data_IF_365957447255
#
_entry.id   IF_365957447255
#
_cell.length_a   1.000
_cell.length_b   1.000
_cell.length_c   1.000
_cell.angle_alpha   90.00
_cell.angle_beta   90.00
_cell.angle_gamma   90.00
#
_symmetry.space_group_name_H-M   'P 1'
#
loop_
_entity.id
_entity.type
_entity.pdbx_description
1 polymer ?
#
# COMPACT_ATOMS: atom_id res chain seq x y z
N UNK A 1 15.22 -21.89 6.88
CA UNK A 1 14.40 -22.63 6.85
C UNK A 1 13.73 -23.10 5.60
N UNK A 2 13.41 -24.31 5.63
CA UNK A 2 12.63 -25.03 4.30
C UNK A 2 11.52 -24.03 4.53
N UNK A 3 11.08 -22.77 3.25
CA UNK A 3 10.22 -22.09 2.91
C UNK A 3 8.69 -23.27 3.10
N UNK A 4 7.52 -22.52 3.26
CA UNK A 4 6.48 -22.79 3.06
C UNK A 4 5.95 -23.06 2.16
N UNK A 5 4.49 -24.21 1.26
CA UNK A 5 4.25 -23.91 0.39
C UNK A 5 2.68 -23.96 0.87
N UNK A 6 1.93 -23.75 -0.36
CA UNK A 6 0.37 -23.75 -0.40
C UNK A 6 -0.40 -25.10 -1.47
N UNK A 7 -1.16 -25.58 -0.38
CA UNK A 7 -1.27 -27.01 -1.44
C UNK A 7 -2.66 -26.66 -1.35
N UNK A 8 -3.87 -26.47 -2.64
CA UNK A 8 -5.02 -26.56 -2.43
C UNK A 8 -5.78 -27.77 -2.28
N UNK A 9 -6.34 -27.77 -1.35
CA UNK A 9 -7.49 -28.80 -1.06
C UNK A 9 -8.41 -29.39 -2.03
N UNK A 10 -8.85 -31.00 -1.65
CA UNK A 10 -9.58 -31.24 -2.85
C UNK A 10 -11.11 -30.78 -2.84
N UNK A 11 -11.61 -29.85 -1.74
CA UNK A 11 -12.80 -29.56 -1.38
C UNK A 11 -12.86 -27.79 -2.13
N UNK A 12 -11.26 -27.36 -2.76
CA UNK A 12 -11.20 -25.75 -3.31
C UNK A 12 -11.10 -25.10 -2.34
N UNK A 13 -11.90 -24.89 -1.57
CA UNK A 13 -12.45 -23.68 -0.21
C UNK A 13 -11.17 -23.98 0.88
N UNK A 14 -10.04 -24.59 1.26
CA UNK A 14 -9.00 -24.39 1.69
C UNK A 14 -7.67 -24.84 0.99
N UNK A 15 -6.85 -23.82 2.14
CA UNK A 15 -5.31 -24.46 1.40
C UNK A 15 -4.71 -25.00 2.79
N UNK A 16 -4.25 -26.09 2.30
CA UNK A 16 -2.65 -26.67 3.48
C UNK A 16 -1.60 -26.11 3.58
N UNK A 17 -0.97 -25.68 4.33
CA UNK A 17 0.05 -24.96 4.98
C UNK A 17 1.07 -25.95 4.91
N UNK A 18 2.18 -26.13 3.94
CA UNK A 18 3.22 -27.29 4.36
C UNK A 18 4.41 -27.05 3.71
N UNK A 19 5.58 -27.27 4.60
CA UNK A 19 6.68 -27.89 4.37
C UNK A 19 7.20 -28.90 4.41
N UNK A 20 8.74 -29.24 3.73
CA UNK A 20 8.70 -30.57 3.07
C UNK A 20 10.54 -30.47 3.59
N UNK A 21 10.54 -30.53 5.08
CA UNK A 21 11.99 -31.23 6.20
C UNK A 21 12.51 -32.92 5.36
N UNK A 22 13.84 -32.60 5.35
CA UNK A 22 14.41 -34.08 4.85
C UNK A 22 13.84 -34.77 6.69
N UNK A 23 13.92 -35.81 6.58
CA UNK A 23 13.84 -36.80 7.05
C UNK A 23 15.41 -38.03 7.17
N UNK A 24 16.05 -37.41 8.28
CA UNK A 24 16.96 -38.53 8.13
C UNK A 24 17.13 -39.94 8.25
N UNK A 25 16.54 -40.32 9.02
CA UNK A 25 15.44 -41.69 9.23
C UNK A 25 15.02 -42.21 8.29
N UNK A 26 14.68 -41.63 7.47
CA UNK A 26 13.85 -42.56 6.35
C UNK A 26 14.87 -41.86 4.97
N UNK A 27 15.67 -41.23 5.35
CA UNK A 27 16.23 -40.96 3.62
C UNK A 27 15.62 -39.96 2.85
N UNK A 28 14.83 -39.44 3.44
CA UNK A 28 13.89 -38.30 1.82
C UNK A 28 13.02 -37.16 2.48
N UNK A 29 12.22 -36.30 1.77
CA UNK A 29 11.72 -35.24 2.13
C UNK A 29 10.52 -36.04 2.84
N UNK A 30 10.06 -35.50 4.27
CA UNK A 30 8.62 -35.73 4.44
C UNK A 30 7.38 -34.39 4.20
N UNK A 31 6.38 -34.75 4.27
CA UNK A 31 5.34 -33.80 4.11
C UNK A 31 4.92 -33.42 5.37
N UNK A 32 4.85 -32.12 5.65
CA UNK A 32 4.49 -31.70 7.36
C UNK A 32 3.34 -30.66 7.08
N UNK A 33 2.13 -30.65 7.14
CA UNK A 33 1.06 -29.90 7.46
C UNK A 33 1.34 -29.09 8.72
N UNK A 34 1.31 -27.58 8.73
CA UNK A 34 1.75 -26.62 9.66
C UNK A 34 0.24 -26.16 10.29
N UNK A 35 -0.50 -25.84 9.15
CA UNK A 35 -2.04 -25.49 8.96
C UNK A 35 -2.66 -25.69 7.90
N UNK A 36 -3.71 -24.54 7.61
CA UNK A 36 -4.41 -24.30 6.97
C UNK A 36 -5.22 -22.84 6.93
N UNK A 37 -5.10 -22.02 5.26
CA UNK A 37 -6.04 -21.17 5.06
C UNK A 37 -7.35 -20.96 4.42
N UNK A 38 -8.48 -20.38 4.67
CA UNK A 38 -9.40 -20.52 3.76
C UNK A 38 -8.68 -19.53 2.73
N UNK A 39 -9.54 -19.94 1.23
CA UNK A 39 -9.39 -18.97 0.05
C UNK A 39 -9.63 -17.92 -0.36
N UNK A 40 -10.74 -17.32 0.76
CA UNK A 40 -11.22 -16.28 1.26
C UNK A 40 -10.73 -15.53 1.93
N UNK A 41 -10.00 -15.94 2.43
CA UNK A 41 -9.41 -15.20 3.70
C UNK A 41 -8.56 -13.74 3.51
N UNK A 42 -8.47 -12.64 3.58
CA UNK A 42 -8.42 -11.61 3.39
C UNK A 42 -6.40 -11.58 3.50
N UNK A 43 -5.86 -11.61 2.66
CA UNK A 43 -4.20 -11.47 2.12
C UNK A 43 -3.96 -9.83 3.24
N UNK A 44 -4.36 -9.58 3.32
CA UNK A 44 -3.75 -8.12 4.33
C UNK A 44 -4.28 -8.63 5.83
N UNK A 45 -4.50 -9.48 6.27
CA UNK A 45 -4.47 -10.16 8.01
C UNK A 45 -4.96 -11.57 7.92
N UNK A 46 -3.93 -12.23 6.92
CA UNK A 46 -3.51 -13.43 6.84
C UNK A 46 -3.35 -14.12 8.00
N UNK A 47 -2.63 -13.42 9.34
CA UNK A 47 -2.20 -14.55 10.62
C UNK A 47 -3.81 -14.55 11.07
N UNK A 48 -4.87 -14.10 11.35
CA UNK A 48 -6.22 -14.42 11.81
C UNK A 48 -6.48 -15.35 11.15
N UNK A 49 -6.26 -15.36 10.22
CA UNK A 49 -7.17 -16.51 9.40
C UNK A 49 -6.44 -17.70 9.25
N UNK A 50 -5.28 -18.04 9.80
CA UNK A 50 -4.70 -19.13 10.27
C UNK A 50 -4.91 -19.97 10.71
N UNK A 51 -5.31 -21.33 10.37
CA UNK A 51 -5.99 -22.51 11.56
C UNK A 51 -4.56 -23.41 11.51
N UNK A 52 -3.75 -23.44 12.94
CA UNK A 52 -2.63 -24.28 12.84
C UNK A 52 -3.41 -25.95 13.17
N UNK A 53 -2.22 -26.85 12.69
CA UNK A 53 -2.53 -27.74 12.79
C UNK A 53 -2.78 -28.63 14.02
N UNK A 54 -3.42 -29.46 14.71
CA UNK A 54 -3.37 -29.83 16.00
C UNK A 54 -2.26 -30.29 16.66
N UNK A 55 -1.13 -31.03 15.65
CA UNK A 55 0.37 -31.08 16.31
C UNK A 55 1.12 -29.55 16.98
N UNK A 56 0.76 -28.60 16.27
CA UNK A 56 1.63 -27.34 16.59
C UNK A 56 0.54 -26.23 17.22
N UNK A 57 -0.44 -26.77 18.14
CA UNK A 57 -1.10 -25.79 18.89
C UNK A 57 -0.89 -24.73 19.56
N UNK A 58 0.02 -25.69 20.75
CA UNK A 58 0.86 -25.58 21.92
C UNK A 58 2.25 -24.57 21.56
N UNK A 59 2.81 -24.79 20.19
CA UNK A 59 3.57 -23.88 19.76
C UNK A 59 3.58 -22.86 19.44
N UNK A 60 4.59 -21.74 19.66
CA UNK A 60 4.81 -20.50 19.69
C UNK A 60 4.26 -20.08 17.94
N UNK A 61 3.30 -19.10 17.19
CA UNK A 61 2.97 -19.39 15.95
C UNK A 61 4.30 -18.67 15.19
N UNK A 62 4.54 -17.49 16.13
CA UNK A 62 6.04 -16.97 15.12
C UNK A 62 7.37 -17.79 15.18
N UNK A 63 7.38 -18.98 16.09
CA UNK A 63 8.40 -20.14 15.84
C UNK A 63 7.57 -21.19 14.76
N UNK A 64 6.67 -20.50 14.52
CA UNK A 64 5.84 -21.92 13.17
C UNK A 64 6.14 -21.57 11.63
N UNK A 65 5.63 -20.22 11.87
CA UNK A 65 5.69 -19.15 10.28
C UNK A 65 6.52 -17.87 10.43
N UNK A 66 7.60 -18.30 9.57
CA UNK A 66 8.32 -17.11 9.44
C UNK A 66 7.51 -15.75 8.67
N UNK A 67 8.30 -14.68 9.19
CA UNK A 67 7.75 -13.04 7.84
C UNK A 67 7.74 -13.19 6.37
N UNK A 68 8.51 -14.11 5.87
CA UNK A 68 8.57 -14.98 4.42
C UNK A 68 7.34 -15.70 4.40
N UNK A 69 7.13 -16.34 4.75
CA UNK A 69 6.43 -17.60 5.00
C UNK A 69 4.69 -16.94 4.81
N UNK A 70 4.44 -16.36 5.80
CA UNK A 70 3.20 -14.85 5.58
C UNK A 70 3.25 -14.00 4.68
N UNK A 71 4.19 -13.53 4.20
CA UNK A 71 4.22 -12.60 2.43
C UNK A 71 3.95 -13.59 1.60
N UNK A 72 4.81 -14.75 1.60
CA UNK A 72 4.69 -15.71 0.08
C UNK A 72 3.12 -16.57 0.46
N UNK A 73 2.65 -16.69 1.76
CA UNK A 73 0.82 -17.10 1.85
C UNK A 73 -0.12 -15.93 1.10
N UNK A 74 0.42 -14.50 1.68
CA UNK A 74 -0.61 -13.21 1.04
C UNK A 74 -0.17 -13.16 -0.41
N UNK A 75 0.81 -13.33 -1.02
CA UNK A 75 1.08 -13.12 -2.67
C UNK A 75 0.20 -14.30 -3.28
N UNK A 76 0.08 -15.78 -2.74
CA UNK A 76 -0.39 -16.73 -3.19
C UNK A 76 -2.14 -16.31 -2.92
N UNK A 77 -2.59 -16.01 -1.88
CA UNK A 77 -3.86 -15.57 -2.23
C UNK A 77 -4.03 -14.51 -2.67
N UNK A 78 -3.65 -13.53 -3.07
CA UNK A 78 -3.78 -12.33 -4.17
C UNK A 78 -3.46 -12.97 -5.40
N UNK A 79 -2.84 -13.75 -6.03
CA UNK A 79 -2.85 -14.53 -7.32
C UNK A 79 -4.15 -15.71 -7.60
N UNK A 80 -4.18 -16.63 -6.20
CA UNK A 80 -4.90 -17.60 -6.63
C UNK A 80 -6.44 -17.87 -5.50
N UNK A 81 -6.33 -16.47 -4.56
CA UNK A 81 -7.78 -16.66 -3.89
C UNK A 81 -9.23 -16.48 -4.67
N UNK A 82 -9.84 -16.85 -3.80
CA UNK A 82 -11.68 -16.41 -4.01
C UNK A 82 -12.03 -15.02 -4.77
N UNK A 83 -12.28 -15.44 -6.38
CA UNK A 83 -12.91 -13.98 -6.95
C UNK A 83 -13.65 -13.17 -6.51
N UNK A 84 -14.65 -13.89 -5.87
CA UNK A 84 -16.07 -13.01 -5.10
C UNK A 84 -15.42 -12.43 -4.23
N UNK A 85 -14.19 -13.04 -3.26
CA UNK A 85 -13.86 -12.30 -2.22
C UNK A 85 -13.20 -11.53 -2.67
N UNK A 86 -11.82 -11.26 -3.58
CA UNK A 86 -11.51 -10.18 -4.26
C UNK A 86 -12.42 -9.29 -4.96
N UNK A 87 -13.59 -9.26 -5.48
CA UNK A 87 -14.45 -8.56 -5.99
C UNK A 87 -15.16 -7.61 -4.31
N UNK A 88 -15.40 -8.24 -3.39
CA UNK A 88 -15.91 -7.54 -1.92
C UNK A 88 -15.10 -6.76 -1.17
N UNK A 89 -13.42 -7.27 -1.41
CA UNK A 89 -12.46 -5.98 -1.27
C UNK A 89 -12.22 -5.28 -1.94
N UNK A 90 -12.04 -5.28 -3.15
CA UNK A 90 -12.35 -4.27 -4.20
C UNK A 90 -13.47 -2.75 -3.90
N UNK A 91 -14.77 -3.63 -3.17
CA UNK A 91 -16.10 -2.74 -2.94
C UNK A 91 -15.90 -2.25 -1.97
N UNK A 92 -15.01 -2.44 -1.16
CA UNK A 92 -14.61 -2.01 0.37
C UNK A 92 -13.53 -0.91 0.42
N UNK A 93 -12.57 -1.23 -0.12
CA UNK A 93 -11.16 -0.40 -0.46
C UNK A 93 -11.95 0.96 -1.08
N UNK A 94 -12.62 0.79 -2.53
CA UNK A 94 -13.70 2.06 -2.99
C UNK A 94 -14.14 3.00 -2.09
N UNK A 95 -15.34 1.75 -0.80
CA UNK A 95 -16.01 2.06 -0.36
C UNK A 95 -15.19 3.41 0.98
N UNK A 96 -13.76 2.70 1.36
CA UNK A 96 -13.07 3.58 2.51
C UNK A 96 -12.62 4.56 1.55
N UNK A 97 -12.17 4.25 0.62
CA UNK A 97 -11.51 5.36 0.16
C UNK A 97 -12.53 6.50 -0.45
N UNK A 98 -13.83 6.58 -0.75
CA UNK A 98 -14.69 7.15 -0.55
C UNK A 98 -14.80 8.11 0.90
N UNK A 99 -15.07 7.05 1.54
CA UNK A 99 -15.41 7.48 2.93
C UNK A 99 -14.46 8.50 3.80
N UNK A 100 -12.75 8.41 3.48
CA UNK A 100 -11.51 9.59 3.28
C UNK A 100 -11.97 10.14 2.85
N UNK A 101 -12.05 10.50 1.75
CA UNK A 101 -12.35 11.29 0.83
C UNK A 101 -12.90 12.25 1.39
N UNK A 102 -14.16 12.04 1.85
CA UNK A 102 -15.68 12.44 2.23
C UNK A 102 -15.11 13.32 3.92
N UNK A 103 -14.46 12.34 4.71
CA UNK A 103 -13.60 13.09 5.54
C UNK A 103 -12.72 13.79 5.58
N UNK A 104 -12.07 14.07 4.41
CA UNK A 104 -11.07 14.66 4.05
C UNK A 104 -11.71 16.13 3.56
N UNK A 105 -12.99 16.58 2.85
CA UNK A 105 -13.51 16.91 1.99
C UNK A 105 -14.39 17.59 3.16
N UNK A 106 -14.91 17.05 4.69
CA UNK A 106 -15.67 17.80 5.55
C UNK A 106 -14.80 18.08 6.45
N UNK A 107 -13.24 17.57 6.84
CA UNK A 107 -12.47 18.27 7.43
C UNK A 107 -11.71 19.65 7.03
N UNK A 108 -11.67 19.70 5.39
CA UNK A 108 -11.60 20.67 4.69
C UNK A 108 -12.78 22.15 5.10
N UNK A 109 -13.81 21.56 5.17
CA UNK A 109 -14.69 22.66 5.63
C UNK A 109 -14.97 23.10 7.41
N UNK A 110 -13.89 22.44 8.63
CA UNK A 110 -14.39 22.28 9.64
C UNK A 110 -13.20 23.23 10.27
N UNK A 111 -11.90 23.77 9.55
CA UNK A 111 -10.67 24.77 9.83
C UNK A 111 -11.54 25.72 8.74
N UNK A 112 -12.69 26.50 8.57
CA UNK A 112 -12.95 27.51 7.56
C UNK A 112 -12.06 28.37 6.62
N UNK A 113 -10.91 28.72 6.85
CA UNK A 113 -9.94 28.88 5.78
C UNK A 113 -9.00 27.69 5.26
N UNK A 114 -9.49 27.94 3.81
CA UNK A 114 -8.82 26.88 3.05
C UNK A 114 -7.15 27.31 2.68
N UNK A 115 -6.65 28.54 2.83
CA UNK A 115 -5.78 29.08 3.21
C UNK A 115 -4.36 28.59 4.12
N UNK A 116 -5.44 29.14 5.46
CA UNK A 116 -4.79 28.12 6.28
C UNK A 116 -4.64 26.32 6.38
N UNK A 117 -5.16 25.87 6.00
CA UNK A 117 -5.29 24.52 5.95
C UNK A 117 -4.12 24.25 4.38
N UNK A 118 -3.35 24.76 3.40
CA UNK A 118 -2.20 24.83 2.62
C UNK A 118 -1.21 25.29 2.95
N UNK A 119 -1.48 26.19 4.68
CA UNK A 119 -0.16 26.79 5.12
C UNK A 119 -0.01 25.66 6.24
N UNK A 120 -0.93 24.51 6.84
CA UNK A 120 -0.71 23.27 7.52
C UNK A 120 -0.14 22.29 6.63
N UNK A 121 -0.67 22.17 5.38
CA UNK A 121 -0.44 21.05 4.55
C UNK A 121 1.47 21.07 3.37
N UNK A 122 1.38 22.26 3.17
CA UNK A 122 2.46 22.39 2.02
C UNK A 122 3.73 21.93 3.25
N UNK A 123 3.99 21.48 4.29
CA UNK A 123 5.59 21.49 4.90
C UNK A 123 5.35 20.29 5.07
N UNK A 124 4.20 19.56 5.45
CA UNK A 124 4.03 18.29 5.81
C UNK A 124 4.07 17.31 4.20
N UNK A 125 4.02 17.75 2.88
CA UNK A 125 4.43 17.44 1.91
C UNK A 125 5.81 17.46 1.63
N UNK A 126 6.33 18.11 2.23
CA UNK A 126 7.63 18.55 1.16
C UNK A 126 8.63 17.42 2.63
N UNK A 127 8.22 17.19 3.85
CA UNK A 127 8.29 15.89 4.77
C UNK A 127 8.41 14.82 3.50
N UNK A 128 6.96 14.62 3.19
CA UNK A 128 6.54 13.23 2.80
C UNK A 128 7.70 13.02 1.53
N UNK A 129 7.41 14.07 0.27
CA UNK A 129 8.26 14.06 -0.61
C UNK A 129 9.82 13.97 -0.32
N UNK A 130 10.40 14.55 1.03
CA UNK A 130 11.52 14.15 1.57
C UNK A 130 12.32 12.91 1.78
N UNK A 131 11.31 12.04 2.35
CA UNK A 131 11.08 10.76 2.71
C UNK A 131 11.47 9.44 1.61
N UNK A 132 10.12 10.20 0.41
CA UNK A 132 10.24 9.09 -0.24
C UNK A 132 11.22 9.15 -1.29
N UNK A 133 11.69 10.89 -1.34
CA UNK A 133 13.18 10.53 -2.25
C UNK A 133 14.11 9.71 -1.47
N UNK A 134 14.00 9.76 -0.37
CA UNK A 134 15.52 8.67 0.35
C UNK A 134 15.22 7.62 0.03
N UNK A 135 13.59 6.98 0.41
CA UNK A 135 13.82 5.55 0.11
C UNK A 135 13.74 5.37 -1.53
N UNK A 136 13.17 5.76 -2.17
CA UNK A 136 13.84 5.47 -3.54
C UNK A 136 15.04 5.60 -3.74
N UNK A 137 16.19 6.58 -3.60
CA UNK A 137 17.52 6.23 -3.45
C UNK A 137 17.98 5.08 -3.07
N UNK A 138 17.58 4.77 -1.67
CA UNK A 138 17.68 3.54 -1.24
C UNK A 138 17.92 2.51 -1.63
N UNK A 139 16.23 2.55 -2.62
CA UNK A 139 16.21 1.17 -3.96
C UNK A 139 16.57 1.44 -4.58
N UNK A 140 17.80 1.92 -5.38
CA UNK A 140 18.55 2.22 -6.34
C UNK A 140 17.22 2.64 -7.56
N UNK A 141 15.95 3.56 -7.43
CA UNK A 141 14.90 3.97 -7.93
C UNK A 141 15.23 5.53 -8.09
N UNK A 142 14.94 5.91 -9.36
CA UNK A 142 14.61 7.22 -10.07
C UNK A 142 13.76 7.99 -8.86
N UNK A 143 13.50 9.08 -8.23
CA UNK A 143 12.36 9.75 -7.36
C UNK A 143 11.66 10.32 -8.56
N UNK A 144 12.54 10.64 -9.23
CA UNK A 144 11.54 11.47 -10.42
C UNK A 144 10.45 10.93 -11.30
N UNK A 145 10.50 9.44 -11.66
CA UNK A 145 9.50 8.77 -12.15
C UNK A 145 8.40 8.76 -11.42
N UNK A 146 8.44 8.52 -10.16
CA UNK A 146 7.60 8.57 -9.42
C UNK A 146 6.43 9.63 -9.00
N UNK A 147 7.67 10.91 -9.27
CA UNK A 147 6.94 12.02 -8.27
C UNK A 147 6.47 13.05 -9.03
N UNK A 148 6.84 12.91 -10.93
CA UNK A 148 6.67 13.59 -11.82
C UNK A 148 5.23 14.46 -11.97
N UNK A 149 4.44 13.26 -12.03
CA UNK A 149 2.49 13.48 -12.48
C UNK A 149 1.98 14.44 -10.89
N UNK A 150 2.36 14.30 -10.19
CA UNK A 150 2.25 14.75 -8.62
C UNK A 150 2.88 16.08 -8.26
N UNK A 151 4.45 16.07 -8.92
CA UNK A 151 4.64 17.98 -8.91
C UNK A 151 4.14 18.27 -10.05
N UNK A 152 3.51 17.69 -11.48
CA UNK A 152 3.34 18.58 -12.36
C UNK A 152 1.87 19.21 -11.39
N UNK A 153 0.79 18.07 -10.94
CA UNK A 153 -0.16 19.01 -10.66
C UNK A 153 -0.35 20.02 -9.62
N UNK A 154 0.85 19.74 -8.70
CA UNK A 154 1.13 20.71 -7.70
C UNK A 154 1.27 22.15 -8.32
N UNK A 155 2.51 21.86 -9.53
CA UNK A 155 2.93 23.35 -10.04
C UNK A 155 1.89 23.64 -10.72
N UNK A 156 1.06 23.13 -10.90
CA UNK A 156 -0.33 23.56 -12.12
C UNK A 156 -0.79 24.43 -10.67
N UNK A 157 -1.53 23.60 -9.78
CA UNK A 157 -2.23 24.51 -8.44
C UNK A 157 -1.55 25.72 -8.44
N UNK A 158 -0.03 25.84 -8.02
CA UNK A 158 0.05 26.82 -7.51
C UNK A 158 0.40 27.98 -8.74
N UNK A 159 0.74 27.77 -9.93
CA UNK A 159 0.17 29.09 -11.01
C UNK A 159 -0.63 29.60 -10.86
N UNK A 160 -1.91 28.51 -11.07
CA UNK A 160 -3.50 28.90 -10.86
C UNK A 160 -3.54 29.82 -9.90
N UNK A 161 -3.26 29.01 -8.70
CA UNK A 161 -3.09 30.26 -7.18
C UNK A 161 -2.55 31.36 -7.82
N UNK A 162 -1.36 31.61 -8.11
CA UNK A 162 -0.87 33.12 -8.08
C UNK A 162 -1.83 33.99 -9.10
N UNK A 163 -2.06 33.17 -10.11
CA UNK A 163 -3.33 34.16 -11.08
C UNK A 163 -4.17 34.43 -10.17
N UNK A 164 -4.85 34.02 -9.99
CA UNK A 164 -5.77 34.07 -9.19
C UNK A 164 -6.09 35.13 -7.84
N UNK A 165 -4.44 35.13 -7.15
CA UNK A 165 -3.79 36.25 -5.98
C UNK A 165 -3.88 37.54 -6.93
N UNK A 166 -3.21 37.14 -8.45
CA UNK A 166 -3.23 38.74 -8.92
C UNK A 166 -4.36 39.46 -9.44
N UNK A 167 -5.65 38.48 -9.83
CA UNK A 167 -6.74 39.08 -10.04
C UNK A 167 -7.50 39.74 -8.82
N UNK A 168 -7.14 39.11 -7.51
CA UNK A 168 -7.88 39.59 -6.82
C UNK A 168 -7.08 40.37 -5.98
N UNK A 169 -5.60 41.26 -6.76
CA UNK A 169 -4.74 42.57 -5.93
C UNK A 169 -4.27 41.73 -4.96
N UNK A 170 -4.16 40.73 -4.88
CA UNK A 170 -3.16 40.27 -3.49
C UNK A 170 -1.56 40.26 -3.70
N UNK A 171 -1.22 40.34 -4.90
CA UNK A 171 -0.31 40.17 -5.16
C UNK A 171 -0.13 41.30 -6.61
N UNK A 172 0.99 42.01 -6.54
CA UNK A 172 1.55 42.87 -7.29
C UNK A 172 1.34 41.96 -9.10
N UNK A 173 0.89 42.48 -9.81
CA UNK A 173 1.63 42.22 -11.59
C UNK A 173 3.24 42.46 -11.63
N UNK A 174 3.41 41.48 -11.54
CA UNK A 174 5.06 42.25 -12.16
C UNK A 174 5.14 42.69 -13.59
N UNK A 175 5.30 44.31 -13.65
CA UNK A 175 5.46 44.29 -15.13
C UNK A 175 6.41 43.70 -15.98
N UNK A 176 6.12 42.64 -16.78
CA UNK A 176 6.82 42.01 -18.04
C UNK A 176 7.80 42.79 -18.21
N UNK A 177 8.92 42.43 -17.76
CA UNK A 177 10.42 43.32 -19.03
C UNK A 177 10.52 42.35 -19.98
N UNK A 178 10.88 43.44 -21.10
CA UNK A 178 11.14 43.01 -22.46
C UNK A 178 11.95 41.69 -23.06
N UNK A 179 12.42 41.03 -21.83
CA UNK A 179 13.12 39.78 -21.68
C UNK A 179 12.26 39.10 -21.61
N UNK A 180 10.81 38.48 -21.09
CA UNK A 180 9.61 37.78 -20.77
C UNK A 180 9.20 37.61 -22.36
N UNK A 181 9.28 38.44 -23.53
CA UNK A 181 8.64 38.40 -24.80
C UNK A 181 9.47 37.67 -25.86
N UNK A 182 11.19 38.08 -25.35
CA UNK A 182 11.60 37.08 -26.37
C UNK A 182 12.44 35.92 -26.00
N UNK A 183 11.82 34.80 -25.63
CA UNK A 183 12.52 33.63 -24.96
C UNK A 183 11.21 32.92 -25.98
N UNK A 184 11.99 31.97 -27.21
CA UNK A 184 10.73 30.95 -27.89
C UNK A 184 10.21 29.68 -27.04
#
# INVERSE_FOLDING_TARGET
MPRISCKPRKDGKTVALVRYPYSRELKKKVTHTYGSIQVDADPDDVRSHIRVAKKYRNADFESLLTVDDLVYIRSWLMEHGDTKARELRRARDTRVERDVLERLRANAETDGNPLAQVVKLLPAAGEMLRKFAEDCRLRGQEPWDHLRKSYLEVHAAIKEFEQLAKKAGVTKERRKTAADIASP
#
